data_IF_086857032138
#
_entry.id   IF_086857032138
#
_cell.length_a   1.000
_cell.length_b   1.000
_cell.length_c   1.000
_cell.angle_alpha   90.00
_cell.angle_beta   90.00
_cell.angle_gamma   90.00
#
_symmetry.space_group_name_H-M   'P 1'
#
loop_
_entity.id
_entity.type
_entity.pdbx_description
1 polymer ?
#
# COMPACT_ATOMS: atom_id res chain seq x y z
N UNK A 1 -15.13 12.52 -5.63
CA UNK A 1 -13.52 12.34 -5.39
C UNK A 1 -13.16 11.57 -4.24
N UNK A 2 -12.50 10.39 -4.21
CA UNK A 2 -12.54 9.53 -3.01
C UNK A 2 -10.90 9.58 -2.39
N UNK A 3 -11.02 9.75 -1.03
CA UNK A 3 -8.92 9.80 -0.64
C UNK A 3 -9.12 8.30 -0.20
N UNK A 4 -7.57 8.08 -0.52
CA UNK A 4 -7.42 6.95 -0.22
C UNK A 4 -6.57 6.90 0.60
N UNK A 5 -6.02 6.16 1.96
CA UNK A 5 -5.01 5.99 2.79
C UNK A 5 -3.85 4.60 1.87
N UNK A 6 -2.73 5.00 1.90
CA UNK A 6 -1.63 3.74 1.32
C UNK A 6 -0.66 4.05 2.38
N UNK A 7 0.10 2.66 2.95
CA UNK A 7 1.43 2.41 3.56
C UNK A 7 2.38 2.66 2.31
N UNK A 8 3.02 3.40 2.88
CA UNK A 8 4.10 3.52 1.72
C UNK A 8 5.82 3.00 2.53
N UNK A 9 6.42 2.50 1.74
CA UNK A 9 7.92 2.23 2.03
C UNK A 9 8.72 3.44 2.08
N UNK A 10 9.18 3.63 2.96
CA UNK A 10 9.94 5.32 3.62
C UNK A 10 11.09 4.74 2.97
N UNK A 11 11.89 3.57 3.50
CA UNK A 11 13.19 3.65 3.07
C UNK A 11 13.23 2.04 3.32
N UNK A 12 14.43 1.29 2.92
CA UNK A 12 14.63 -0.23 2.99
C UNK A 12 15.03 -0.64 4.22
N UNK A 13 14.62 -1.71 4.97
CA UNK A 13 14.30 -2.51 5.92
C UNK A 13 16.08 -2.45 6.03
N UNK A 14 16.42 -2.29 7.43
CA UNK A 14 17.78 -2.79 7.96
C UNK A 14 17.69 -4.26 9.20
N UNK A 15 17.80 -5.21 8.77
CA UNK A 15 17.10 -5.93 9.61
C UNK A 15 15.92 -6.34 9.95
N UNK A 16 15.37 -6.14 10.86
CA UNK A 16 13.33 -6.22 11.58
C UNK A 16 12.60 -5.06 10.97
N UNK A 17 11.97 -5.19 9.96
CA UNK A 17 10.77 -3.85 9.79
C UNK A 17 10.91 -3.01 11.08
N UNK A 18 10.69 -1.98 10.79
CA UNK A 18 10.47 -0.40 12.28
C UNK A 18 9.57 0.01 11.76
N UNK A 19 8.63 0.63 12.46
CA UNK A 19 7.47 1.59 12.50
C UNK A 19 7.92 2.81 11.45
N UNK A 20 9.03 3.46 11.57
CA UNK A 20 9.62 4.46 10.98
C UNK A 20 10.19 3.93 9.71
N UNK A 21 10.52 2.86 8.94
CA UNK A 21 10.17 2.38 7.78
C UNK A 21 8.77 2.53 6.63
N UNK A 22 7.66 2.77 6.94
CA UNK A 22 6.87 2.74 6.79
C UNK A 22 6.27 4.39 6.98
N UNK A 23 5.61 4.52 5.99
CA UNK A 23 4.77 6.42 5.89
C UNK A 23 3.24 6.02 5.55
N UNK A 24 2.17 6.83 6.47
CA UNK A 24 1.01 6.60 5.95
C UNK A 24 1.03 7.68 5.41
N UNK A 25 0.33 7.50 3.79
CA UNK A 25 -0.13 8.79 2.98
C UNK A 25 -1.86 8.91 2.65
N UNK A 26 -2.39 10.26 2.64
CA UNK A 26 -3.58 10.18 2.13
C UNK A 26 -3.43 10.71 0.35
N UNK A 27 -3.77 10.13 -0.41
CA UNK A 27 -3.83 10.12 -1.63
C UNK A 27 -5.36 10.64 -2.32
N UNK A 28 -5.27 11.51 -3.23
CA UNK A 28 -6.87 11.80 -3.72
C UNK A 28 -7.21 10.79 -5.37
N UNK A 29 -7.55 9.79 -5.42
CA UNK A 29 -8.17 8.86 -6.55
C UNK A 29 -8.76 9.53 -7.46
N UNK A 30 -8.31 9.63 -9.15
CA UNK A 30 -8.60 9.85 -9.88
C UNK A 30 -10.42 9.14 -9.70
N UNK A 31 -11.32 9.54 -10.62
CA UNK A 31 -12.58 9.24 -11.36
C UNK A 31 -12.70 8.03 -12.23
N UNK A 32 -13.13 6.65 -11.74
CA UNK A 32 -12.84 5.17 -12.70
C UNK A 32 -13.02 5.70 -13.99
N UNK A 33 -12.20 5.73 -14.74
CA UNK A 33 -12.79 5.10 -16.41
C UNK A 33 -13.43 4.00 -16.99
N UNK A 34 -13.82 3.91 -18.12
CA UNK A 34 -14.66 3.05 -18.58
C UNK A 34 -13.92 1.22 -18.47
N UNK A 35 -14.78 0.88 -17.63
CA UNK A 35 -14.12 -1.22 -17.32
C UNK A 35 -13.05 -0.88 -15.79
N UNK A 36 -12.98 -0.01 -15.61
CA UNK A 36 -12.36 0.45 -14.20
C UNK A 36 -13.48 0.43 -13.01
N UNK A 37 -12.93 -0.13 -12.16
CA UNK A 37 -13.55 -0.22 -10.53
C UNK A 37 -12.66 0.68 -9.27
N UNK A 38 -13.67 1.31 -9.12
CA UNK A 38 -13.24 1.83 -7.04
C UNK A 38 -13.87 0.85 -6.41
N UNK A 39 -12.29 0.33 -5.71
CA UNK A 39 -12.58 -0.56 -4.54
C UNK A 39 -12.07 -0.27 -2.95
N UNK A 40 -13.34 -0.17 -1.88
CA UNK A 40 -12.99 -0.15 -0.65
C UNK A 40 -12.59 -1.55 -0.09
N UNK A 41 -11.15 -0.93 0.74
CA UNK A 41 -10.48 -2.63 1.74
C UNK A 41 -11.18 -2.77 2.54
N UNK A 42 -11.77 -4.00 2.65
CA UNK A 42 -12.54 -4.65 3.93
C UNK A 42 -11.05 -5.94 4.54
N UNK A 43 -10.35 -6.00 4.06
CA UNK A 43 -9.19 -6.74 4.78
C UNK A 43 -8.13 -6.56 4.08
N UNK A 44 -6.81 -6.58 4.73
CA UNK A 44 -5.48 -6.84 4.15
C UNK A 44 -4.85 -7.63 4.46
N UNK A 45 -3.77 -8.61 3.65
CA UNK A 45 -2.86 -9.53 4.09
C UNK A 45 -1.31 -9.00 4.46
N UNK A 46 -0.92 -9.54 5.27
CA UNK A 46 0.43 -9.36 5.91
C UNK A 46 1.19 -10.36 5.67
N UNK A 47 2.07 -10.39 5.22
CA UNK A 47 2.71 -11.96 4.55
C UNK A 47 4.45 -12.01 4.78
N UNK A 48 4.96 -12.93 4.63
CA UNK A 48 6.77 -12.84 5.11
C UNK A 48 7.23 -12.68 4.09
N UNK A 49 6.70 -13.18 3.23
CA UNK A 49 7.17 -12.54 1.38
C UNK A 49 7.45 -10.57 1.09
N UNK A 50 6.92 -10.15 1.73
CA UNK A 50 6.65 -8.59 1.56
C UNK A 50 7.48 -7.97 2.59
N UNK A 51 8.70 -8.60 3.27
CA UNK A 51 9.94 -8.61 4.05
C UNK A 51 11.25 -8.33 2.65
N UNK A 52 11.12 -9.28 1.65
CA UNK A 52 12.28 -9.77 0.65
C UNK A 52 11.98 -9.26 -0.59
N UNK A 53 10.61 -8.81 -0.67
CA UNK A 53 10.19 -8.00 -2.62
C UNK A 53 11.54 -6.93 -2.57
N UNK A 54 11.88 -6.75 -3.89
CA UNK A 54 12.54 -5.96 -4.21
C UNK A 54 11.73 -4.69 -4.56
N UNK A 55 11.17 -3.55 -3.60
CA UNK A 55 10.67 -2.28 -3.51
C UNK A 55 11.89 -1.36 -3.79
N UNK A 56 11.18 0.01 -3.79
CA UNK A 56 12.14 1.26 -3.84
C UNK A 56 11.67 2.25 -2.62
N UNK A 57 11.87 3.07 -2.11
CA UNK A 57 11.69 3.94 -1.26
C UNK A 57 10.41 5.23 -2.24
N UNK A 58 9.29 5.38 -1.17
CA UNK A 58 8.13 6.11 -2.21
C UNK A 58 7.03 5.22 -2.44
N UNK A 59 7.77 3.76 -2.53
CA UNK A 59 6.56 2.65 -3.15
C UNK A 59 5.33 2.54 -1.93
N UNK A 60 4.02 2.26 -2.63
CA UNK A 60 3.11 1.89 -2.12
C UNK A 60 3.19 0.26 -1.54
N UNK A 61 3.17 0.01 -0.02
CA UNK A 61 3.66 -1.28 0.24
C UNK A 61 2.98 -2.19 -0.46
N UNK A 62 3.31 -3.41 -0.69
CA UNK A 62 2.77 -4.74 -1.33
C UNK A 62 1.90 -5.48 -1.03
N UNK A 63 0.75 -6.02 -1.32
CA UNK A 63 0.05 -7.06 -0.49
C UNK A 63 -1.19 -7.47 -1.18
N UNK A 64 -2.46 -8.17 -0.68
CA UNK A 64 -3.11 -8.51 -1.23
C UNK A 64 -4.49 -7.71 -0.17
N UNK A 65 -5.58 -7.64 -1.28
CA UNK A 65 -6.71 -7.39 -0.20
C UNK A 65 -7.99 -7.80 -0.26
N UNK A 66 -8.91 -8.06 0.31
CA UNK A 66 -10.37 -8.30 0.05
C UNK A 66 -10.96 -7.11 0.15
N UNK A 67 -12.11 -6.70 -0.75
CA UNK A 67 -12.25 -5.25 -1.18
C UNK A 67 -13.93 -5.63 -1.28
N UNK A 68 -14.74 -4.55 -0.84
CA UNK A 68 -16.07 -4.58 -1.84
C UNK A 68 -16.56 -3.20 -2.62
#
# INVERSE_FOLDING_TARGET
MVQAKTWNLKQHFEGFPKNSDFELRQIQLPEPQNGEVLLEAVFLSVDPYMSRVQMKPGDVMIGAQVAK
#
